data_IF_631087156882
#
_entry.id   IF_631087156882
#
_cell.length_a   1.000
_cell.length_b   1.000
_cell.length_c   1.000
_cell.angle_alpha   90.00
_cell.angle_beta   90.00
_cell.angle_gamma   90.00
#
_symmetry.space_group_name_H-M   'P 1'
#
loop_
_entity.id
_entity.type
_entity.pdbx_description
1 polymer ?
#
# COMPACT_ATOMS: atom_id res chain seq x y z
N UNK A 1 14.60 4.78 -4.40
CA UNK A 1 14.11 4.22 -3.16
C UNK A 1 13.66 5.81 -2.57
N UNK A 2 12.85 5.52 -1.52
CA UNK A 2 12.08 6.70 -0.85
C UNK A 2 12.30 6.56 0.62
N UNK A 3 12.63 7.59 1.43
CA UNK A 3 12.28 7.01 3.22
C UNK A 3 11.35 8.45 3.68
N UNK A 4 10.58 7.77 4.59
CA UNK A 4 9.45 8.86 5.12
C UNK A 4 9.36 8.80 6.92
N UNK A 5 9.01 9.24 7.52
CA UNK A 5 7.66 9.21 8.41
C UNK A 5 6.21 9.14 8.39
N UNK A 6 5.80 8.49 9.27
CA UNK A 6 4.15 9.05 9.80
C UNK A 6 3.70 8.81 8.29
N UNK A 7 3.71 7.19 8.19
CA UNK A 7 3.06 7.31 6.90
C UNK A 7 2.97 7.70 5.77
N UNK A 8 4.29 7.90 5.64
CA UNK A 8 4.60 8.54 4.33
C UNK A 8 4.09 10.83 4.37
N UNK A 9 3.59 10.82 5.46
CA UNK A 9 3.17 11.89 5.81
C UNK A 9 5.07 13.46 5.88
N UNK A 10 6.01 12.44 6.13
CA UNK A 10 7.06 13.41 6.05
C UNK A 10 8.12 12.76 4.96
N UNK A 11 7.91 13.48 4.06
CA UNK A 11 10.03 13.11 3.59
C UNK A 11 11.09 13.26 3.80
N UNK A 12 12.07 12.26 3.89
CA UNK A 12 13.40 12.47 4.48
C UNK A 12 14.33 11.94 3.46
N UNK A 13 14.20 11.31 2.96
CA UNK A 13 15.00 10.73 1.38
C UNK A 13 13.96 10.37 0.36
N UNK A 14 14.39 10.84 -0.83
CA UNK A 14 14.06 10.12 -2.28
C UNK A 14 15.01 10.42 -2.94
N UNK A 15 15.40 8.94 -3.74
CA UNK A 15 16.56 9.21 -4.93
C UNK A 15 16.54 8.01 -5.36
N UNK A 16 16.61 8.21 -7.10
CA UNK A 16 17.10 6.94 -7.74
C UNK A 16 18.29 7.03 -6.93
N UNK A 17 18.82 5.30 -6.96
CA UNK A 17 19.43 4.96 -6.32
C UNK A 17 20.52 3.98 -7.53
N UNK A 18 21.74 3.94 -7.59
CA UNK A 18 22.57 2.44 -8.14
C UNK A 18 22.59 1.29 -7.52
N UNK A 19 22.62 0.61 -8.20
CA UNK A 19 22.94 -1.18 -7.10
C UNK A 19 23.51 -1.91 -8.08
N UNK A 20 24.74 -2.84 -7.79
CA UNK A 20 25.23 -3.94 -8.37
C UNK A 20 24.51 -4.90 -8.04
N UNK A 21 24.39 -5.91 -9.64
CA UNK A 21 24.10 -7.72 -9.71
C UNK A 21 24.26 -8.23 -8.21
N UNK A 22 23.58 -8.49 -7.15
CA UNK A 22 24.16 -9.38 -6.19
C UNK A 22 23.86 -8.41 -5.23
N UNK A 23 23.79 -7.28 -5.06
CA UNK A 23 23.44 -6.19 -3.68
C UNK A 23 22.42 -6.62 -3.29
N UNK A 24 21.77 -6.63 -1.60
CA UNK A 24 21.06 -6.46 -1.30
C UNK A 24 20.27 -5.45 -0.68
N UNK A 25 18.83 -4.81 -0.37
CA UNK A 25 18.46 -3.71 -0.07
C UNK A 25 19.62 -3.38 0.91
N UNK A 26 19.87 -3.59 2.05
CA UNK A 26 20.47 -3.13 2.88
C UNK A 26 21.81 -2.80 2.06
N UNK A 27 22.57 -3.41 1.53
CA UNK A 27 23.94 -2.84 0.63
C UNK A 27 23.60 -1.71 -0.26
N UNK A 28 22.49 -1.39 -1.00
CA UNK A 28 22.19 0.23 -1.52
C UNK A 28 21.71 0.57 -0.47
N UNK A 29 21.49 0.56 0.46
CA UNK A 29 20.80 1.78 1.80
C UNK A 29 22.12 2.19 2.35
N UNK A 30 23.35 1.43 2.67
CA UNK A 30 23.87 2.03 3.10
C UNK A 30 25.20 3.02 2.35
N UNK A 31 24.79 2.83 0.67
CA UNK A 31 25.42 3.41 -0.01
C UNK A 31 25.03 5.22 -0.17
N UNK A 32 24.10 5.30 0.59
CA UNK A 32 23.60 6.36 0.44
C UNK A 32 22.63 7.36 1.99
N UNK A 33 23.00 5.98 3.39
CA UNK A 33 22.09 5.77 4.19
C UNK A 33 23.08 6.19 5.41
N UNK A 34 22.98 6.67 6.79
CA UNK A 34 23.91 5.65 7.95
C UNK A 34 22.86 4.55 8.29
N UNK A 35 23.01 3.26 8.41
CA UNK A 35 22.60 2.12 8.96
C UNK A 35 22.73 1.58 10.16
N UNK A 36 22.19 1.66 11.16
CA UNK A 36 22.39 0.85 12.23
C UNK A 36 21.72 -0.86 12.36
N UNK A 37 21.95 -2.11 12.52
CA UNK A 37 21.40 -2.83 12.55
C UNK A 37 21.16 -3.42 14.25
N UNK A 38 20.34 -4.82 14.74
CA UNK A 38 20.43 -5.52 15.77
C UNK A 38 19.83 -6.74 15.10
N UNK A 39 19.98 -7.17 16.56
CA UNK A 39 19.76 -9.22 16.50
C UNK A 39 20.07 -9.55 15.01
N UNK A 40 21.87 -9.74 14.74
CA UNK A 40 22.10 -10.17 13.64
C UNK A 40 22.18 -9.77 12.75
N UNK A 41 21.79 -8.32 12.41
CA UNK A 41 22.04 -7.69 11.19
C UNK A 41 20.74 -7.47 10.16
N UNK A 42 20.08 -8.11 9.92
CA UNK A 42 18.79 -8.08 8.96
C UNK A 42 17.17 -7.45 10.04
N UNK A 43 18.07 -6.71 11.10
CA UNK A 43 16.87 -5.84 11.70
C UNK A 43 17.12 -4.71 11.45
N UNK A 44 16.63 -3.38 10.95
CA UNK A 44 17.04 -2.25 10.62
C UNK A 44 17.25 -1.57 11.79
N UNK A 45 17.65 -1.20 12.41
CA UNK A 45 17.00 -0.25 14.21
C UNK A 45 17.17 1.36 14.26
N UNK A 46 18.33 1.73 12.83
CA UNK A 46 18.03 3.10 12.73
C UNK A 46 18.59 3.48 11.50
N UNK A 47 18.06 4.66 10.80
CA UNK A 47 18.03 5.21 9.33
C UNK A 47 18.78 6.76 9.74
N UNK A 48 19.61 7.47 9.46
CA UNK A 48 20.03 9.02 9.58
C UNK A 48 19.69 8.68 10.84
N UNK A 49 19.90 8.29 12.06
CA UNK A 49 19.99 8.88 13.41
C UNK A 49 18.67 8.60 13.94
N UNK A 50 17.69 8.04 13.18
CA UNK A 50 15.88 8.05 13.73
C UNK A 50 16.58 6.97 13.99
N UNK A 51 16.29 6.30 15.21
CA UNK A 51 16.09 4.78 16.03
C UNK A 51 14.72 4.06 16.39
N UNK A 52 14.78 2.87 16.16
CA UNK A 52 13.76 2.24 16.73
C UNK A 52 12.97 2.88 18.40
N UNK A 53 11.98 2.98 18.62
CA UNK A 53 11.06 3.39 19.80
C UNK A 53 11.22 2.28 20.21
N UNK A 54 11.41 0.96 19.92
CA UNK A 54 10.78 -0.28 20.40
C UNK A 54 12.15 -1.00 21.23
N UNK A 55 13.20 -1.67 20.16
CA UNK A 55 14.29 -1.65 20.36
C UNK A 55 15.20 -1.54 21.20
N UNK A 56 15.81 -2.55 22.02
CA UNK A 56 16.96 -1.96 22.99
C UNK A 56 16.27 -1.23 23.99
N UNK A 57 15.03 -0.91 24.44
CA UNK A 57 14.39 0.21 25.27
C UNK A 57 13.66 -0.76 26.45
N UNK A 58 14.20 0.17 27.53
CA UNK A 58 13.30 -0.24 28.69
C UNK A 58 11.49 -0.53 28.49
N UNK A 59 10.97 -1.35 29.46
CA UNK A 59 9.33 -1.11 29.14
C UNK A 59 8.99 0.20 29.52
N UNK A 60 9.21 0.92 30.06
CA UNK A 60 9.21 1.87 30.53
C UNK A 60 9.42 3.15 29.42
N UNK A 61 9.92 3.13 28.65
CA UNK A 61 10.60 3.71 27.66
C UNK A 61 10.10 3.34 26.61
N UNK A 62 9.40 2.40 25.69
CA UNK A 62 9.72 1.89 24.86
C UNK A 62 8.40 2.73 24.08
N UNK A 63 8.78 2.80 23.10
CA UNK A 63 7.48 3.08 22.23
C UNK A 63 7.00 2.48 21.11
N UNK A 64 5.71 1.83 20.65
CA UNK A 64 5.42 1.04 19.38
C UNK A 64 5.71 1.56 18.22
N UNK A 65 6.82 2.29 17.59
CA UNK A 65 7.03 2.83 16.64
C UNK A 65 8.76 2.25 16.09
N UNK A 66 8.63 1.87 14.69
CA UNK A 66 9.51 1.10 13.93
C UNK A 66 9.57 1.58 13.10
N UNK A 67 10.71 1.11 12.18
CA UNK A 67 11.21 0.83 10.56
C UNK A 67 10.46 -0.04 10.19
N UNK A 68 9.22 0.34 9.12
CA UNK A 68 8.50 -0.73 8.06
C UNK A 68 9.59 -1.00 6.78
N UNK A 69 9.52 -1.88 6.07
CA UNK A 69 9.69 -1.35 4.69
C UNK A 69 9.09 -2.30 3.38
N UNK A 70 8.55 -1.86 2.03
CA UNK A 70 7.98 -2.51 1.15
C UNK A 70 8.45 -2.54 0.25
N UNK A 71 8.70 -3.30 -0.76
CA UNK A 71 9.25 -3.22 -1.94
C UNK A 71 8.19 -3.64 -3.11
N UNK A 72 8.04 -2.81 -4.09
CA UNK A 72 6.63 -2.80 -4.88
C UNK A 72 5.48 -2.64 -4.63
N UNK A 73 5.22 -2.12 -3.15
CA UNK A 73 4.35 -1.98 -2.36
C UNK A 73 3.51 -2.82 -1.78
N UNK A 74 4.40 -4.09 -1.86
CA UNK A 74 4.36 -5.27 -0.56
C UNK A 74 5.41 -5.24 0.84
N UNK A 75 4.30 -5.09 1.81
CA UNK A 75 5.63 -5.38 2.69
C UNK A 75 6.05 -6.74 2.75
N UNK A 76 7.82 -6.43 2.48
CA UNK A 76 8.74 -7.65 3.15
C UNK A 76 9.02 -8.68 3.85
N UNK A 77 8.75 -9.54 2.93
CA UNK A 77 8.85 -11.13 3.76
C UNK A 77 10.26 -11.45 4.65
N UNK A 78 11.36 -10.74 3.80
CA UNK A 78 12.75 -11.11 4.45
C UNK A 78 13.18 -9.93 5.46
N UNK A 79 14.61 -10.12 5.64
CA UNK A 79 15.22 -8.49 6.39
C UNK A 79 15.69 -7.86 4.91
N UNK A 80 16.25 -6.95 5.01
CA UNK A 80 16.83 -5.77 3.88
C UNK A 80 18.08 -6.67 3.71
N UNK A 81 19.12 -7.29 4.10
CA UNK A 81 20.17 -7.82 4.02
C UNK A 81 19.86 -9.23 3.18
N UNK A 82 18.84 -9.85 3.02
CA UNK A 82 18.44 -11.14 2.39
C UNK A 82 17.49 -10.93 1.12
N UNK A 83 16.69 -9.60 0.87
CA UNK A 83 16.34 -9.29 -0.39
C UNK A 83 17.60 -8.37 -1.50
N UNK A 84 17.71 -9.50 -2.37
CA UNK A 84 18.31 -9.04 -3.31
C UNK A 84 17.41 -7.85 -4.32
N UNK A 85 18.02 -6.75 -4.58
CA UNK A 85 17.77 -5.90 -5.10
C UNK A 85 17.96 -6.22 -6.38
N UNK A 86 16.30 -5.66 -7.42
CA UNK A 86 16.09 -5.50 -8.94
C UNK A 86 16.23 -4.42 -9.59
N UNK A 87 16.41 -4.47 -11.20
CA UNK A 87 16.38 -3.37 -11.32
C UNK A 87 14.89 -2.89 -11.71
N UNK A 88 14.47 -1.53 -11.91
CA UNK A 88 13.04 -1.52 -11.15
C UNK A 88 12.24 -1.46 -10.42
N UNK A 89 13.07 -1.85 -9.25
CA UNK A 89 12.43 -2.05 -7.71
C UNK A 89 12.11 -0.44 -7.16
N UNK A 90 10.72 -0.39 -6.33
CA UNK A 90 11.10 0.67 -5.56
C UNK A 90 10.58 -0.04 -4.56
N UNK A 91 11.84 0.58 -3.64
CA UNK A 91 11.93 0.52 -2.24
C UNK A 91 11.41 1.88 -1.42
N UNK A 92 10.90 1.07 0.01
CA UNK A 92 10.18 2.72 0.61
C UNK A 92 10.17 2.09 1.86
N UNK A 93 11.11 2.95 2.75
CA UNK A 93 11.20 2.89 3.85
C UNK A 93 10.09 3.50 4.98
N UNK A 94 9.59 3.28 6.20
CA UNK A 94 8.45 4.49 6.40
C UNK A 94 8.69 4.20 8.38
N UNK A 95 8.90 5.24 8.83
CA UNK A 95 9.05 4.87 10.51
C UNK A 95 7.40 5.33 10.90
N UNK A 96 6.77 4.43 11.67
CA UNK A 96 6.00 4.41 11.93
C UNK A 96 4.87 4.02 13.24
N UNK A 97 4.63 4.41 13.99
CA UNK A 97 3.59 4.18 15.07
C UNK A 97 2.61 2.60 14.68
N UNK A 98 2.81 1.75 15.04
CA UNK A 98 2.32 0.39 15.23
C UNK A 98 1.31 0.10 16.44
N UNK A 99 1.20 0.82 16.99
CA UNK A 99 0.28 0.61 18.54
C UNK A 99 -1.15 0.09 18.30
N UNK A 100 -1.46 0.41 17.22
CA UNK A 100 -3.08 0.02 16.70
C UNK A 100 -2.84 -1.90 16.55
N UNK A 101 -3.95 -2.22 17.16
CA UNK A 101 -4.35 -3.87 17.27
C UNK A 101 -3.94 -4.78 15.99
N UNK A 102 -2.77 -5.19 16.24
CA UNK A 102 -2.38 -6.06 15.01
C UNK A 102 -2.20 -5.47 13.97
N UNK A 103 -1.78 -4.04 14.31
CA UNK A 103 -1.19 -3.27 12.65
C UNK A 103 -0.07 -4.43 12.21
N UNK A 104 -0.71 -4.50 10.75
CA UNK A 104 0.11 -4.86 9.74
C UNK A 104 -0.81 -4.01 8.90
N UNK A 105 0.53 -3.67 7.72
CA UNK A 105 0.15 -2.77 6.90
C UNK A 105 0.77 -4.14 5.60
N UNK A 106 -0.26 -4.94 5.16
CA UNK A 106 0.74 -5.97 4.28
C UNK A 106 0.87 -5.63 2.63
N UNK A 107 0.08 -4.35 2.17
CA UNK A 107 -0.05 -3.72 0.95
C UNK A 107 -0.16 -1.94 1.01
N UNK A 108 0.61 -1.29 -0.17
CA UNK A 108 0.54 0.07 0.11
C UNK A 108 0.32 0.28 -1.18
N UNK A 109 -0.08 1.44 -1.49
CA UNK A 109 -0.39 1.96 -2.97
C UNK A 109 0.87 3.42 -3.09
N UNK A 110 1.51 3.42 -1.84
CA UNK A 110 2.79 4.17 -2.38
C UNK A 110 3.84 3.66 -3.43
N UNK A 111 3.99 2.87 -3.97
CA UNK A 111 4.96 2.08 -5.09
C UNK A 111 4.08 2.02 -6.65
N UNK A 112 2.81 2.38 -6.81
CA UNK A 112 1.77 2.45 -7.82
C UNK A 112 3.22 2.70 -9.26
N UNK A 113 3.01 2.14 -10.43
CA UNK A 113 2.66 1.18 -10.56
C UNK A 113 3.04 -0.33 -10.09
N UNK A 114 4.45 -0.25 -9.83
CA UNK A 114 5.39 -1.21 -9.78
C UNK A 114 4.64 -2.72 -9.14
N UNK A 115 3.77 -3.02 -8.23
CA UNK A 115 3.05 -4.08 -8.10
C UNK A 115 2.05 -4.68 -8.90
N UNK A 116 2.16 -4.10 -10.50
CA UNK A 116 1.51 -4.53 -11.32
C UNK A 116 2.22 -4.94 -12.59
N UNK A 117 3.89 -4.06 -12.39
CA UNK A 117 4.25 -3.96 -13.68
C UNK A 117 5.57 -4.93 -13.64
N UNK A 118 6.30 -5.08 -12.38
CA UNK A 118 7.32 -5.70 -12.09
C UNK A 118 7.44 -6.55 -10.72
N UNK A 119 6.24 -6.47 -9.57
CA UNK A 119 6.08 -7.12 -8.35
C UNK A 119 6.76 -7.46 -7.39
N UNK A 120 6.53 -7.62 -6.28
CA UNK A 120 7.55 -8.02 -5.03
C UNK A 120 8.26 -9.31 -5.47
N UNK A 121 9.56 -9.09 -5.38
CA UNK A 121 11.01 -10.13 -5.85
C UNK A 121 10.87 -10.66 -7.54
N UNK A 122 9.93 -9.60 -8.26
CA UNK A 122 9.63 -10.06 -9.74
C UNK A 122 8.79 -10.90 -9.95
N UNK A 123 7.90 -11.01 -8.93
CA UNK A 123 6.55 -11.80 -9.48
C UNK A 123 5.88 -11.45 -10.33
N UNK A 124 5.29 -11.81 -11.83
CA UNK A 124 4.57 -11.16 -12.44
C UNK A 124 3.26 -11.92 -12.45
N UNK A 125 2.28 -12.41 -11.60
CA UNK A 125 1.36 -13.59 -11.89
C UNK A 125 0.05 -12.91 -13.10
N UNK A 126 0.56 -11.30 -13.55
CA UNK A 126 -1.01 -10.66 -13.96
C UNK A 126 -1.78 -10.02 -13.43
N UNK A 127 -2.65 -9.39 -13.71
CA UNK A 127 -3.61 -8.92 -13.73
C UNK A 127 -5.16 -9.09 -13.78
N UNK A 128 -6.08 -9.14 -12.50
CA UNK A 128 -7.63 -9.24 -12.86
C UNK A 128 -8.47 -7.82 -12.12
N UNK A 129 -8.72 -7.15 -13.17
CA UNK A 129 -9.43 -6.18 -12.68
C UNK A 129 -11.18 -6.65 -11.97
N UNK A 130 -11.79 -7.16 -11.29
CA UNK A 130 -12.91 -7.34 -11.10
C UNK A 130 -13.38 -5.81 -11.03
N UNK A 131 -14.60 -5.95 -11.63
CA UNK A 131 -16.12 -4.43 -11.57
C UNK A 131 -17.51 -5.02 -10.97
N UNK A 132 -17.56 -4.55 -10.44
CA UNK A 132 -18.87 -4.95 -9.92
C UNK A 132 -20.18 -3.56 -10.97
N UNK A 133 -21.61 -3.45 -10.97
CA UNK A 133 -22.63 -3.69 -11.59
C UNK A 133 -22.68 -3.15 -13.46
N UNK A 134 -22.27 -1.76 -13.79
CA UNK A 134 -22.35 -1.00 -14.84
C UNK A 134 -21.00 -1.11 -15.39
N UNK A 135 -19.73 -1.01 -14.85
CA UNK A 135 -18.43 -0.29 -14.48
C UNK A 135 -17.28 -1.02 -15.85
N UNK A 136 -17.89 -1.96 -16.83
CA UNK A 136 -16.78 -2.44 -17.91
C UNK A 136 -16.09 -1.75 -18.44
N UNK A 137 -16.64 -0.04 -18.84
CA UNK A 137 -15.61 1.07 -19.21
C UNK A 137 -14.50 1.13 -18.55
N UNK A 138 -14.84 1.56 -16.97
CA UNK A 138 -14.17 2.22 -16.18
C UNK A 138 -12.55 0.83 -15.63
N UNK A 139 -13.27 -0.39 -15.73
CA UNK A 139 -12.25 -1.48 -16.07
C UNK A 139 -11.15 -1.99 -17.04
N UNK A 140 -11.94 -1.61 -18.23
CA UNK A 140 -11.01 -1.68 -19.59
C UNK A 140 -10.33 -0.46 -19.83
N UNK A 141 -10.65 0.88 -19.60
CA UNK A 141 -9.86 1.97 -19.04
C UNK A 141 -8.57 2.20 -18.28
N UNK A 142 -8.83 0.98 -17.20
CA UNK A 142 -7.84 0.69 -16.48
C UNK A 142 -7.23 -0.27 -16.70
N UNK A 143 -7.10 -1.40 -17.53
CA UNK A 143 -6.92 -2.08 -17.83
C UNK A 143 -5.74 -1.86 -19.21
N UNK A 144 -6.36 -0.74 -19.72
CA UNK A 144 -5.50 -0.76 -20.89
C UNK A 144 -4.07 0.47 -20.59
N UNK A 145 -4.48 1.32 -19.18
CA UNK A 145 -3.39 2.06 -18.59
C UNK A 145 -2.60 1.08 -17.80
N UNK A 146 -3.07 -0.14 -17.35
CA UNK A 146 -1.99 -0.43 -16.65
C UNK A 146 -0.98 -1.52 -17.82
N UNK A 147 -1.56 -1.64 -19.24
CA UNK A 147 -0.85 -2.41 -19.64
C UNK A 147 0.02 -1.23 -20.51
N UNK A 148 -0.40 -0.17 -20.66
CA UNK A 148 0.84 1.11 -21.46
C UNK A 148 1.80 1.40 -20.46
N UNK A 149 1.75 1.10 -19.23
CA UNK A 149 2.70 1.68 -18.02
C UNK A 149 3.47 -0.03 -17.71
N UNK A 150 3.44 -1.16 -18.79
CA UNK A 150 4.00 -2.48 -18.65
C UNK A 150 3.42 -3.46 -17.66
N UNK A 151 2.47 -3.47 -17.58
CA UNK A 151 1.79 -4.68 -16.91
C UNK A 151 1.48 -5.73 -18.19
N UNK A 152 2.00 -6.78 -17.41
CA UNK A 152 1.48 -8.18 -18.87
C UNK A 152 0.09 -8.76 -17.69
N UNK A 153 -0.81 -9.43 -19.00
CA UNK A 153 -2.02 -10.16 -18.64
C UNK A 153 -2.43 -9.61 -17.97
N UNK A 154 -3.29 -8.41 -18.30
CA UNK A 154 -4.34 -7.70 -17.63
C UNK A 154 -5.57 -8.20 -18.21
N UNK A 155 -6.78 -8.61 -17.20
CA UNK A 155 -7.95 -9.13 -17.69
C UNK A 155 -9.06 -8.15 -16.76
N UNK A 156 -9.99 -7.94 -17.17
CA UNK A 156 -11.31 -7.84 -16.14
C UNK A 156 -12.31 -8.97 -16.59
N UNK A 157 -13.16 -8.80 -15.45
CA UNK A 157 -14.43 -9.72 -15.50
C UNK A 157 -15.36 -9.08 -14.22
N UNK A 158 -16.60 -9.60 -13.98
CA UNK A 158 -17.60 -8.80 -13.32
C UNK A 158 -17.95 -9.30 -12.04
N UNK A 159 -17.39 -8.53 -10.85
CA UNK A 159 -17.21 -8.88 -9.08
C UNK A 159 -18.79 -9.80 -9.24
N UNK A 160 -18.59 -11.13 -8.39
CA UNK A 160 -19.66 -11.67 -7.58
C UNK A 160 -19.22 -11.84 -6.54
N UNK A 161 -18.51 -12.92 -6.14
CA UNK A 161 -18.57 -13.42 -4.81
C UNK A 161 -17.02 -14.33 -4.21
N UNK A 162 -15.63 -13.85 -5.52
CA UNK A 162 -14.86 -14.09 -5.37
C UNK A 162 -13.79 -13.60 -4.71
N UNK A 163 -13.43 -14.59 -4.00
CA UNK A 163 -12.30 -14.55 -2.41
C UNK A 163 -11.75 -13.13 -3.21
N UNK A 164 -11.57 -12.36 -2.41
CA UNK A 164 -10.45 -10.88 -2.38
C UNK A 164 -9.22 -11.04 -1.61
N UNK A 165 -8.39 -12.48 -0.76
CA UNK A 165 -7.38 -12.96 -0.24
C UNK A 165 -6.67 -13.92 -0.36
N UNK A 166 -7.50 -15.07 -1.56
CA UNK A 166 -7.03 -16.00 -1.66
C UNK A 166 -6.43 -16.23 -3.83
N UNK A 167 -6.24 -14.95 -4.09
CA UNK A 167 -5.91 -14.60 -5.28
C UNK A 167 -4.22 -15.22 -5.41
N UNK A 168 -4.59 -15.83 -7.30
CA UNK A 168 -3.33 -16.66 -7.61
C UNK A 168 -2.80 -15.54 -8.93
N UNK A 169 -3.27 -14.38 -8.74
CA UNK A 169 -2.96 -13.29 -9.57
C UNK A 169 -3.30 -12.21 -8.79
N UNK A 170 -2.65 -10.69 -9.33
CA UNK A 170 -2.81 -9.33 -8.64
C UNK A 170 -4.54 -9.06 -8.88
N UNK A 171 -5.35 -8.73 -7.81
CA UNK A 171 -6.13 -8.21 -7.75
C UNK A 171 -6.62 -6.65 -7.75
N UNK A 172 -7.65 -6.27 -8.71
CA UNK A 172 -8.50 -4.84 -8.34
C UNK A 172 -9.59 -4.65 -8.78
N UNK A 173 -10.64 -4.82 -7.30
CA UNK A 173 -11.86 -4.54 -6.84
C UNK A 173 -12.23 -2.92 -7.41
N UNK A 174 -12.93 -2.77 -8.25
CA UNK A 174 -13.67 -1.36 -8.59
C UNK A 174 -15.11 -1.38 -8.48
N UNK A 175 -15.86 -0.27 -7.83
CA UNK A 175 -17.22 -0.46 -7.54
C UNK A 175 -17.64 0.64 -6.77
N UNK A 176 -19.22 1.30 -7.16
CA UNK A 176 -19.60 2.26 -6.22
C UNK A 176 -19.70 1.41 -4.43
N UNK A 177 -20.04 2.12 -3.86
CA UNK A 177 -19.97 1.36 -2.35
C UNK A 177 -21.50 0.64 -1.90
N UNK A 178 -22.63 1.06 -2.20
CA UNK A 178 -23.51 1.02 -2.69
C UNK A 178 -23.76 -0.56 -3.26
N UNK A 179 -22.96 -0.77 -4.44
CA UNK A 179 -22.87 -1.73 -5.15
C UNK A 179 -22.09 -3.06 -4.14
N UNK A 180 -21.59 -2.64 -3.32
CA UNK A 180 -20.06 -3.82 -2.81
C UNK A 180 -20.18 -4.49 -1.63
N UNK A 181 -21.11 -3.28 -0.93
CA UNK A 181 -21.90 -3.10 0.83
C UNK A 181 -22.00 -4.47 1.03
N UNK A 182 -22.70 -4.92 0.22
CA UNK A 182 -23.73 -6.35 0.44
C UNK A 182 -22.54 -7.68 0.49
N UNK A 183 -21.74 -7.72 0.12
CA UNK A 183 -20.61 -8.75 -0.15
C UNK A 183 -19.78 -9.01 1.66
N UNK A 184 -19.76 -9.89 1.62
CA UNK A 184 -18.99 -10.47 3.04
C UNK A 184 -17.49 -10.44 3.38
N UNK A 185 -17.20 -10.88 1.79
CA UNK A 185 -15.87 -10.31 1.80
C UNK A 185 -15.25 -9.15 1.63
N UNK A 186 -15.71 -8.24 1.71
CA UNK A 186 -15.15 -6.55 1.00
C UNK A 186 -15.61 -6.55 2.54
N UNK A 187 -16.72 -6.47 3.41
CA UNK A 187 -17.19 -5.94 4.56
C UNK A 187 -16.23 -6.74 6.04
N UNK A 188 -15.74 -8.03 5.57
CA UNK A 188 -14.67 -8.46 6.42
C UNK A 188 -13.32 -7.62 6.63
N UNK A 189 -12.63 -7.52 5.29
CA UNK A 189 -11.99 -6.67 4.85
C UNK A 189 -11.74 -5.16 5.26
N UNK A 190 -12.68 -4.54 5.37
CA UNK A 190 -13.21 -3.89 5.95
C UNK A 190 -13.21 -3.40 7.23
N UNK A 191 -13.62 -4.17 8.00
CA UNK A 191 -13.74 -4.13 9.85
C UNK A 191 -12.71 -4.39 10.72
N UNK A 192 -11.34 -4.55 9.95
CA UNK A 192 -10.36 -4.60 10.82
C UNK A 192 -9.19 -3.83 10.01
N UNK A 193 -8.86 -2.52 10.21
CA UNK A 193 -8.32 -1.90 9.37
C UNK A 193 -6.92 -1.82 9.68
N UNK A 194 -6.94 -1.85 11.16
CA UNK A 194 -4.85 -2.50 11.61
C UNK A 194 -4.36 -3.56 10.76
N UNK A 195 -5.48 -4.50 10.27
CA UNK A 195 -4.92 -5.80 9.66
C UNK A 195 -4.66 -6.21 8.34
N UNK A 196 -5.55 -5.19 7.77
CA UNK A 196 -5.69 -4.60 6.13
C UNK A 196 -4.95 -3.97 5.84
N UNK A 197 -4.82 -2.74 6.48
CA UNK A 197 -3.87 -1.80 6.29
C UNK A 197 -4.90 -0.91 5.17
N UNK A 198 -6.16 -1.11 5.29
CA UNK A 198 -7.46 0.22 5.25
C UNK A 198 -8.05 0.66 5.93
N UNK A 199 -7.49 1.96 5.82
CA UNK A 199 -7.66 2.45 6.74
C UNK A 199 -8.84 3.56 6.57
N UNK A 200 -9.91 3.30 5.91
CA UNK A 200 -10.97 4.04 5.71
C UNK A 200 -12.06 3.13 6.36
N UNK A 201 -13.62 3.97 6.66
CA UNK A 201 -14.82 3.28 6.10
C UNK A 201 -15.27 3.70 5.56
N UNK A 202 -16.92 3.09 4.98
CA UNK A 202 -17.77 4.15 4.57
C UNK A 202 -18.97 4.12 5.53
N UNK A 203 -19.33 4.92 5.84
CA UNK A 203 -20.83 5.18 6.72
C UNK A 203 -21.01 7.03 6.37
N UNK A 204 -22.70 6.79 6.26
CA UNK A 204 -23.42 8.17 6.29
C UNK A 204 -23.06 8.93 5.21
N UNK A 205 -23.26 8.37 3.82
CA UNK A 205 -23.10 8.96 2.42
C UNK A 205 -21.35 9.64 2.35
N UNK A 206 -20.31 9.08 2.92
CA UNK A 206 -19.25 9.57 3.21
C UNK A 206 -17.67 8.88 3.31
N UNK A 207 -16.73 8.60 2.85
CA UNK A 207 -15.65 7.74 3.12
C UNK A 207 -15.04 8.36 4.40
N UNK A 208 -14.79 7.69 5.50
CA UNK A 208 -14.22 8.65 6.74
C UNK A 208 -13.17 8.17 6.65
N UNK A 209 -11.80 8.96 6.81
CA UNK A 209 -10.56 8.59 7.24
C UNK A 209 -10.33 8.06 8.55
N UNK A 210 -9.84 7.31 8.58
CA UNK A 210 -8.89 6.69 10.16
C UNK A 210 -7.52 6.94 10.31
N UNK A 211 -7.27 6.77 11.54
CA UNK A 211 -5.85 7.21 12.31
C UNK A 211 -5.19 5.82 11.97
N UNK A 212 -3.92 5.55 12.63
CA UNK A 212 -2.85 4.69 12.70
C UNK A 212 -3.78 3.63 13.65
N UNK A 213 -4.54 3.74 14.58
CA UNK A 213 -4.99 2.99 15.43
C UNK A 213 -6.33 2.62 14.91
N UNK A 214 -7.16 2.68 13.51
CA UNK A 214 -8.17 2.24 13.00
C UNK A 214 -9.50 3.63 13.62
N UNK A 215 -9.16 4.35 14.47
CA UNK A 215 -9.92 5.33 14.90
C UNK A 215 -10.16 6.48 14.02
N UNK A 216 -11.69 6.59 14.06
CA UNK A 216 -11.90 8.17 13.25
C UNK A 216 -11.44 9.03 13.28
N UNK A 217 -10.88 9.98 12.17
CA UNK A 217 -10.22 11.60 12.64
C UNK A 217 -10.86 12.42 12.22
N UNK A 218 -12.13 12.11 11.92
CA UNK A 218 -13.29 13.22 11.83
C UNK A 218 -12.97 14.03 10.02
N UNK A 219 -11.86 13.67 9.44
CA UNK A 219 -11.74 13.87 7.86
C UNK A 219 -12.66 12.63 7.29
N UNK A 220 -13.88 13.18 6.23
CA UNK A 220 -13.74 13.04 5.10
C UNK A 220 -13.60 12.86 3.76
N UNK A 221 -14.13 12.04 2.54
CA UNK A 221 -14.16 12.43 1.17
C UNK A 221 -15.05 11.00 0.18
N UNK A 222 -14.77 11.62 -0.74
CA UNK A 222 -16.04 10.68 -1.63
C UNK A 222 -15.44 9.51 -2.59
N UNK A 223 -14.29 9.06 -2.54
CA UNK A 223 -13.66 7.27 -3.06
C UNK A 223 -12.21 7.36 -1.86
N UNK A 224 -12.43 5.90 -2.05
CA UNK A 224 -10.98 5.16 -1.95
C UNK A 224 -10.33 5.25 -3.01
N UNK A 225 -8.78 4.78 -2.83
CA UNK A 225 -8.07 4.12 -3.51
C UNK A 225 -7.08 3.30 -2.38
N UNK A 226 -7.18 1.94 -1.79
CA UNK A 226 -6.29 1.03 -1.05
C UNK A 226 -6.18 -0.35 -1.42
N UNK A 227 -5.07 -0.50 -0.75
CA UNK A 227 -4.49 -2.07 -0.96
C UNK A 227 -4.24 -3.19 0.19
N UNK A 228 -4.20 -4.03 -0.03
CA UNK A 228 -4.28 -5.07 1.16
C UNK A 228 -3.60 -6.14 0.45
N UNK A 229 -3.03 -7.58 0.94
CA UNK A 229 -2.42 -8.44 1.47
C UNK A 229 -2.62 -9.46 2.33
N UNK A 230 -2.42 -10.61 1.99
CA UNK A 230 -2.36 -12.12 2.68
C UNK A 230 -1.05 -12.11 3.70
N UNK A 231 -0.29 -11.10 3.77
CA UNK A 231 1.35 -11.01 4.65
C UNK A 231 2.27 -10.65 4.22
N UNK A 232 3.31 -10.86 4.63
CA UNK A 232 4.45 -10.63 4.65
C UNK A 232 5.05 -11.46 3.27
N UNK A 233 5.53 -10.07 2.08
CA UNK A 233 6.11 -10.94 0.91
C UNK A 233 4.84 -11.54 0.12
N UNK A 234 3.68 -11.08 0.26
CA UNK A 234 2.94 -11.45 -0.29
C UNK A 234 3.25 -10.74 -2.24
N UNK A 235 2.89 -11.82 -3.20
CA UNK A 235 3.10 -11.62 -4.20
C UNK A 235 1.49 -11.34 -5.20
N UNK A 236 0.66 -11.06 -4.57
CA UNK A 236 -0.78 -11.63 -5.32
C UNK A 236 -1.68 -10.19 -4.73
N UNK A 237 -1.23 -9.27 -4.28
CA UNK A 237 -1.79 -7.89 -3.76
C UNK A 237 -3.22 -7.69 -4.10
N UNK A 238 -4.23 -7.70 -3.26
CA UNK A 238 -5.69 -6.69 -4.10
C UNK A 238 -5.96 -5.05 -3.27
N UNK A 239 -6.37 -4.70 -4.85
CA UNK A 239 -6.55 -3.64 -4.57
C UNK A 239 -7.58 -2.74 -4.88
N UNK A 240 -8.57 -1.89 -4.13
CA UNK A 240 -9.85 -1.39 -3.91
C UNK A 240 -9.73 0.39 -4.83
N UNK A 241 -10.70 0.63 -5.24
CA UNK A 241 -10.83 1.41 -5.86
C UNK A 241 -12.81 1.70 -5.77
N UNK A 242 -13.08 2.15 -4.67
CA UNK A 242 -14.28 2.44 -4.50
C UNK A 242 -14.98 3.73 -4.56
N UNK A 243 -15.66 3.90 -4.67
CA UNK A 243 -16.73 5.71 -4.71
C UNK A 243 -17.70 5.71 -4.10
N UNK A 244 -18.25 6.29 -3.35
CA UNK A 244 -19.53 6.49 -2.90
C UNK A 244 -20.69 6.80 -4.79
N UNK A 245 -20.31 6.80 -5.20
CA UNK A 245 -21.13 6.98 -6.90
C UNK A 245 -20.34 6.80 -7.60
N UNK A 246 -20.86 7.04 -9.07
CA UNK A 246 -20.20 6.79 -10.01
C UNK A 246 -19.41 7.72 -10.65
N UNK A 247 -19.00 9.11 -10.52
CA UNK A 247 -18.54 10.77 -10.08
C UNK A 247 -17.15 9.81 -9.49
N UNK A 248 -17.18 9.30 -8.43
CA UNK A 248 -16.16 9.07 -7.34
C UNK A 248 -15.59 7.97 -7.49
N UNK A 249 -16.06 6.91 -8.07
CA UNK A 249 -15.42 6.17 -8.68
C UNK A 249 -14.64 6.61 -9.71
N UNK A 250 -15.16 7.50 -10.90
CA UNK A 250 -14.45 7.65 -11.78
C UNK A 250 -13.24 8.50 -11.57
N UNK A 251 -13.07 9.01 -10.54
CA UNK A 251 -12.06 9.59 -9.90
C UNK A 251 -10.78 8.86 -8.77
N UNK A 252 -11.34 7.70 -8.47
CA UNK A 252 -10.59 7.50 -8.02
C UNK A 252 -10.01 6.17 -8.94
N UNK A 253 -10.44 5.71 -10.28
CA UNK A 253 -10.01 4.84 -11.28
C UNK A 253 -8.89 5.89 -12.26
N UNK A 254 -9.34 7.07 -12.24
CA UNK A 254 -8.56 8.17 -12.83
C UNK A 254 -6.95 8.48 -12.08
N UNK A 255 -7.15 8.35 -10.84
CA UNK A 255 -5.88 8.29 -9.64
C UNK A 255 -4.68 7.07 -10.38
N UNK A 256 -5.48 6.21 -11.05
CA UNK A 256 -4.31 4.77 -11.17
C UNK A 256 -4.34 5.49 -12.64
N UNK A 257 -5.03 5.89 -13.56
CA UNK A 257 -4.60 6.34 -15.19
C UNK A 257 -3.73 7.27 -15.11
N UNK A 258 -3.56 8.63 -14.44
CA UNK A 258 -2.99 9.40 -14.60
C UNK A 258 -2.76 10.09 -12.78
N UNK A 259 -1.76 9.29 -12.12
CA UNK A 259 -1.39 9.26 -10.65
C UNK A 259 -0.82 10.36 -10.49
N UNK A 260 0.14 10.82 -11.59
CA UNK A 260 1.05 11.82 -10.90
C UNK A 260 1.72 11.74 -9.65
N UNK A 261 1.42 12.45 -8.47
CA UNK A 261 1.99 12.08 -7.43
C UNK A 261 1.28 11.82 -6.36
N UNK A 262 0.38 11.74 -6.63
CA UNK A 262 -1.50 11.33 -5.37
C UNK A 262 -1.07 9.95 -4.94
N UNK A 263 0.01 9.26 -5.34
CA UNK A 263 -0.22 7.93 -4.52
C UNK A 263 0.79 7.98 -4.11
N UNK A 264 1.88 8.60 -4.41
CA UNK A 264 3.52 8.17 -3.91
C UNK A 264 3.84 8.06 -2.42
N UNK A 265 4.34 7.02 -1.92
CA UNK A 265 4.79 7.25 -0.53
C UNK A 265 3.50 7.39 0.27
N UNK A 266 2.34 6.83 0.23
CA UNK A 266 1.28 6.41 1.25
C UNK A 266 0.37 5.19 1.30
N UNK A 267 0.32 4.58 2.38
CA UNK A 267 -0.58 3.40 2.45
C UNK A 267 -1.80 3.54 1.85
N UNK A 268 -2.98 4.12 1.87
CA UNK A 268 -3.74 4.52 1.09
C UNK A 268 -4.15 5.96 1.04
N UNK A 269 -5.40 6.14 0.27
CA UNK A 269 -5.82 7.74 -0.10
C UNK A 269 -7.04 7.60 -0.13
N UNK A 270 -7.84 8.36 0.44
CA UNK A 270 -8.64 8.99 0.23
C UNK A 270 -9.12 10.44 -0.89
N UNK A 271 -10.19 10.00 -1.66
CA UNK A 271 -10.40 11.35 -2.61
C UNK A 271 -10.97 12.45 -2.04
N UNK A 272 -10.76 13.38 -1.78
CA UNK A 272 -11.53 14.79 -0.80
C UNK A 272 -11.64 15.83 -1.92
N UNK A 273 -12.62 16.24 -2.25
CA UNK A 273 -12.37 17.57 -3.16
C UNK A 273 -11.62 17.77 -4.29
N UNK A 274 -11.17 16.60 -5.14
CA UNK A 274 -9.44 16.83 -5.96
C UNK A 274 -8.42 16.30 -5.79
N UNK A 275 -8.35 16.39 -4.11
CA UNK A 275 -7.25 15.99 -3.65
C UNK A 275 -7.24 14.44 -2.82
N UNK A 276 -5.80 14.07 -3.49
CA UNK A 276 -5.43 12.70 -2.78
C UNK A 276 -5.02 12.74 -1.15
N UNK A 277 -5.75 12.49 -0.04
CA UNK A 277 -5.35 12.58 1.09
C UNK A 277 -4.55 11.41 2.07
N UNK A 278 -3.72 10.75 2.56
CA UNK A 278 -3.28 9.80 2.78
C UNK A 278 -3.84 9.41 3.96
N UNK A 279 -4.35 7.64 3.86
CA UNK A 279 -4.70 7.04 5.35
C UNK A 279 -3.47 6.15 5.05
N UNK A 280 -3.09 5.70 6.22
CA UNK A 280 -3.93 6.33 7.87
C UNK A 280 -3.38 7.63 8.35
N UNK A 281 -4.12 8.72 8.82
CA UNK A 281 -4.27 9.71 9.18
C UNK A 281 -3.21 10.26 9.75
N UNK A 282 -1.84 10.60 9.44
CA UNK A 282 -0.70 10.52 10.42
C UNK A 282 -1.17 11.45 11.45
N UNK A 283 -0.51 11.07 13.05
CA UNK A 283 -0.38 12.02 14.36
C UNK A 283 0.21 13.41 14.00
#
# INVERSE_FOLDING_TARGET
MFVTHNFGAASVYNQAVDYYSGDTVMDVMRTRLEIETAYGGGFVNSINGVKSGYTDKSIFTRKKRDWFYYVNGSISGVGADAYNAKSGDTVWWDYHDWSGNGSTTPSVVGAYPHPFTVGYNGAMPGTIIYYSGGHTEQAERLAVSLRSKGAKNVRHEAFSNQSLTENTTNAILLGTWSELEANSSVQELFSTPTRTGIYANFENGAVNLLDYTGGASGQTGQALVAATGTGNGDTTPTWFLIGLDVPALDAAVGTLVNPGNKLRGKVGVVLSGGTAIGVPVAP
#
